data_IF_951784144309
#
_entry.id   IF_951784144309
#
_cell.length_a   1.000
_cell.length_b   1.000
_cell.length_c   1.000
_cell.angle_alpha   90.00
_cell.angle_beta   90.00
_cell.angle_gamma   90.00
#
_symmetry.space_group_name_H-M   'P 1'
#
loop_
_entity.id
_entity.type
_entity.pdbx_description
1 polymer ?
#
# COMPACT_ATOMS: atom_id res chain seq x y z
N UNK A 1 2.12 -16.98 -4.66
CA UNK A 1 0.60 -16.09 -4.28
C UNK A 1 0.26 -17.19 -2.96
N UNK A 2 0.02 -16.93 -1.76
CA UNK A 2 -0.86 -17.72 -0.69
C UNK A 2 -2.36 -17.66 -1.56
N UNK A 3 -2.65 -19.19 -0.68
CA UNK A 3 -4.06 -19.63 -1.03
C UNK A 3 -4.60 -19.73 0.73
N UNK A 4 -5.40 -19.26 1.32
CA UNK A 4 -5.69 -18.96 2.91
C UNK A 4 -7.04 -19.48 2.97
N UNK A 5 -7.75 -19.79 1.87
CA UNK A 5 -8.91 -20.95 1.72
C UNK A 5 -9.72 -21.07 0.43
N UNK A 6 -10.66 -21.25 0.27
CA UNK A 6 -12.17 -21.30 -1.25
C UNK A 6 -12.54 -20.52 -1.03
N UNK A 7 -12.62 -19.21 -0.76
CA UNK A 7 -13.62 -18.18 -0.99
C UNK A 7 -12.92 -18.04 -2.23
N UNK A 8 -13.74 -17.03 -3.43
CA UNK A 8 -13.40 -16.09 -4.17
C UNK A 8 -12.42 -15.02 -3.93
N UNK A 9 -12.29 -14.81 -2.90
CA UNK A 9 -10.93 -13.52 -2.07
C UNK A 9 -10.15 -14.26 -1.17
N UNK A 10 -10.06 -15.34 -0.82
CA UNK A 10 -9.66 -16.27 0.01
C UNK A 10 -7.60 -16.53 -0.53
N UNK A 11 -7.27 -15.48 -1.49
CA UNK A 11 -6.55 -15.81 -2.22
C UNK A 11 -5.55 -14.89 -2.35
N UNK A 12 -4.35 -14.72 -2.30
CA UNK A 12 -3.77 -13.25 -2.37
C UNK A 12 -4.28 -12.87 -3.72
N UNK A 13 -3.84 -13.37 -4.96
CA UNK A 13 -4.27 -12.64 -6.05
C UNK A 13 -6.26 -12.21 -5.96
N UNK A 14 -6.70 -13.00 -5.59
CA UNK A 14 -7.95 -12.79 -5.59
C UNK A 14 -8.58 -11.52 -4.65
N UNK A 15 -7.64 -11.79 -3.29
CA UNK A 15 -7.49 -10.31 -2.50
C UNK A 15 -7.32 -8.95 -3.75
N UNK A 16 -6.13 -9.40 -3.97
CA UNK A 16 -5.77 -8.33 -4.65
C UNK A 16 -6.14 -7.46 -5.76
N UNK A 17 -7.34 -8.42 -6.82
CA UNK A 17 -7.96 -7.77 -7.90
C UNK A 17 -9.40 -7.61 -7.46
N UNK A 18 -9.78 -7.87 -5.96
CA UNK A 18 -10.56 -7.28 -5.30
C UNK A 18 -10.75 -5.97 -4.78
N UNK A 19 -9.27 -5.74 -3.90
CA UNK A 19 -8.85 -4.58 -3.43
C UNK A 19 -8.61 -3.05 -4.45
N UNK A 20 -8.20 -3.25 -5.46
CA UNK A 20 -7.77 -2.92 -6.76
C UNK A 20 -9.21 -1.92 -6.75
N UNK A 21 -10.28 -3.10 -7.54
CA UNK A 21 -10.75 -2.56 -8.26
C UNK A 21 -11.97 -2.22 -7.32
N UNK A 22 -12.35 -2.62 -5.95
CA UNK A 22 -12.98 -2.16 -4.97
C UNK A 22 -12.77 -0.85 -4.23
N UNK A 23 -11.20 -0.50 -4.29
CA UNK A 23 -10.51 0.41 -3.49
C UNK A 23 -10.39 1.74 -4.39
N UNK A 24 -10.52 1.55 -6.05
CA UNK A 24 -10.40 2.67 -7.20
C UNK A 24 -11.87 3.16 -7.07
N UNK A 25 -13.01 2.69 -7.19
CA UNK A 25 -14.41 2.60 -7.39
C UNK A 25 -14.39 3.25 -6.28
N UNK A 26 -14.19 3.32 -4.53
CA UNK A 26 -14.26 4.25 -4.02
C UNK A 26 -13.54 5.08 -3.89
N UNK A 27 -12.35 5.23 -4.41
CA UNK A 27 -11.86 6.63 -4.32
C UNK A 27 -12.42 7.76 -5.80
N UNK A 28 -13.51 6.94 -6.35
CA UNK A 28 -14.08 7.56 -7.35
C UNK A 28 -13.84 7.54 -8.94
N UNK A 29 -12.81 6.84 -8.76
CA UNK A 29 -12.44 6.50 -10.53
C UNK A 29 -13.42 6.11 -11.04
N UNK A 30 -13.41 6.09 -12.23
CA UNK A 30 -14.57 5.65 -13.50
C UNK A 30 -14.28 4.38 -13.53
N UNK A 31 -15.14 3.35 -13.93
CA UNK A 31 -15.23 2.17 -13.87
C UNK A 31 -14.47 1.79 -14.83
N UNK A 32 -14.89 2.69 -15.73
CA UNK A 32 -14.35 1.42 -17.45
C UNK A 32 -12.58 1.74 -17.47
N UNK A 33 -12.28 2.64 -16.99
CA UNK A 33 -10.67 2.70 -16.72
C UNK A 33 -9.91 1.59 -15.69
N UNK A 34 -10.90 1.67 -14.72
CA UNK A 34 -10.85 0.21 -13.74
C UNK A 34 -10.40 -1.14 -14.53
N UNK A 35 -11.69 -1.21 -15.64
CA UNK A 35 -11.72 -2.57 -15.88
C UNK A 35 -10.85 -3.17 -16.58
N UNK A 36 -10.53 -1.63 -17.48
CA UNK A 36 -9.86 -1.77 -18.65
C UNK A 36 -7.78 -1.89 -18.13
N UNK A 37 -7.41 -1.53 -17.59
CA UNK A 37 -6.06 -1.21 -16.41
C UNK A 37 -5.93 -2.97 -15.93
N UNK A 38 -7.15 -3.19 -15.34
CA UNK A 38 -7.44 -5.23 -14.56
C UNK A 38 -6.99 -5.74 -15.83
N UNK A 39 -7.71 -5.56 -17.23
CA UNK A 39 -7.55 -6.43 -18.02
C UNK A 39 -6.59 -6.36 -19.05
N UNK A 40 -5.88 -5.19 -18.85
CA UNK A 40 -4.28 -5.09 -19.72
C UNK A 40 -3.45 -5.89 -18.97
N UNK A 41 -3.58 -6.48 -17.79
CA UNK A 41 -2.65 -6.82 -16.43
C UNK A 41 -3.12 -8.46 -16.64
N UNK A 42 -4.10 -8.54 -17.47
CA UNK A 42 -4.73 -10.47 -17.38
C UNK A 42 -3.70 -11.34 -17.59
N UNK A 43 -2.85 -11.21 -18.84
CA UNK A 43 -1.16 -12.25 -18.89
C UNK A 43 -0.53 -12.71 -17.53
N UNK A 44 -0.55 -11.15 -16.68
CA UNK A 44 0.79 -11.16 -15.46
C UNK A 44 0.06 -12.31 -14.26
N UNK A 45 -1.35 -12.19 -14.46
CA UNK A 45 -2.33 -13.57 -13.37
C UNK A 45 -2.40 -14.55 -13.67
N UNK A 46 -2.81 -14.34 -15.30
CA UNK A 46 -3.51 -16.00 -15.51
C UNK A 46 -2.43 -16.89 -16.55
N UNK A 47 -1.93 -17.53 -15.54
CA UNK A 47 -0.52 -18.29 -16.20
C UNK A 47 -1.16 -19.73 -16.30
N UNK A 48 -1.62 -19.91 -15.57
CA UNK A 48 -2.86 -21.36 -15.74
C UNK A 48 -4.17 -21.57 -15.58
N UNK A 49 -4.86 -22.54 -15.52
CA UNK A 49 -6.47 -22.64 -15.81
C UNK A 49 -6.56 -22.33 -14.14
N UNK A 50 -6.24 -22.91 -12.89
CA UNK A 50 -5.94 -22.24 -11.77
C UNK A 50 -6.00 -21.11 -11.40
N UNK A 51 -4.75 -20.33 -11.77
CA UNK A 51 -4.64 -18.86 -11.59
C UNK A 51 -5.76 -17.72 -12.35
N UNK A 52 -6.30 -18.48 -13.37
CA UNK A 52 -7.06 -17.92 -14.71
C UNK A 52 -8.77 -17.99 -13.84
N UNK A 53 -8.84 -19.14 -13.40
CA UNK A 53 -10.20 -19.11 -12.62
C UNK A 53 -10.02 -18.44 -11.51
N UNK A 54 -8.93 -17.88 -10.38
CA UNK A 54 -9.40 -16.90 -9.29
C UNK A 54 -9.11 -15.48 -10.16
N UNK A 55 -8.45 -15.20 -10.79
CA UNK A 55 -8.74 -13.70 -11.58
C UNK A 55 -10.14 -13.82 -11.72
N UNK A 56 -10.74 -14.81 -12.88
CA UNK A 56 -12.16 -14.06 -13.62
C UNK A 56 -13.08 -14.18 -12.49
N UNK A 57 -12.93 -15.24 -11.74
CA UNK A 57 -14.59 -15.21 -10.52
C UNK A 57 -13.76 -14.05 -9.75
N UNK A 58 -12.64 -13.13 -8.95
CA UNK A 58 -12.16 -12.47 -8.28
C UNK A 58 -13.05 -11.02 -9.28
N UNK A 59 -12.49 -10.36 -10.09
CA UNK A 59 -12.32 -9.79 -11.13
C UNK A 59 -14.40 -9.61 -11.22
N UNK A 60 -15.03 -10.82 -11.89
CA UNK A 60 -16.67 -10.46 -11.58
C UNK A 60 -17.52 -10.81 -10.69
N UNK A 61 -16.73 -10.88 -9.46
CA UNK A 61 -17.47 -10.67 -8.23
C UNK A 61 -17.15 -9.38 -7.47
N UNK A 62 -16.16 -8.80 -7.53
CA UNK A 62 -15.61 -7.81 -7.72
C UNK A 62 -16.51 -6.97 -8.06
N UNK A 63 -16.44 -6.21 -9.29
CA UNK A 63 -17.75 -5.82 -10.27
C UNK A 63 -19.32 -5.93 -9.71
N UNK A 64 -19.32 -7.28 -9.41
CA UNK A 64 -20.82 -7.20 -9.04
C UNK A 64 -21.08 -6.37 -8.19
N UNK A 65 -19.96 -6.46 -6.69
CA UNK A 65 -20.30 -6.03 -5.79
C UNK A 65 -20.16 -4.05 -5.86
N UNK A 66 -19.78 -3.77 -6.53
CA UNK A 66 -19.87 -2.46 -6.93
C UNK A 66 -21.30 -1.69 -7.84
N UNK A 67 -21.30 -3.30 -8.03
CA UNK A 67 -22.79 -2.94 -9.16
C UNK A 67 -22.57 -2.16 -10.89
N UNK A 68 -21.38 -3.10 -11.29
CA UNK A 68 -20.90 -2.22 -12.97
C UNK A 68 -20.46 -3.81 -13.12
N UNK A 69 -20.91 -4.62 -13.13
CA UNK A 69 -20.56 -6.07 -13.96
C UNK A 69 -21.03 -6.12 -15.11
N UNK A 70 -20.65 -5.85 -16.77
CA UNK A 70 -20.47 -5.85 -17.66
C UNK A 70 -21.06 -7.33 -18.23
N UNK A 71 -21.86 -7.94 -19.14
CA UNK A 71 -22.33 -9.07 -19.64
C UNK A 71 -20.91 -9.77 -20.41
N UNK A 72 -19.76 -9.40 -21.28
CA UNK A 72 -18.69 -10.10 -21.49
C UNK A 72 -17.85 -10.54 -20.44
N UNK A 73 -18.11 -10.21 -19.21
CA UNK A 73 -17.03 -10.74 -18.22
C UNK A 73 -17.75 -11.13 -17.58
N UNK A 74 -19.22 -11.24 -17.15
CA UNK A 74 -20.08 -12.17 -16.39
C UNK A 74 -20.00 -13.76 -17.53
N UNK A 75 -20.17 -13.64 -18.75
CA UNK A 75 -19.98 -14.65 -19.63
C UNK A 75 -19.04 -15.36 -19.61
N UNK A 76 -18.03 -14.77 -19.68
CA UNK A 76 -17.01 -15.37 -20.01
C UNK A 76 -16.20 -16.08 -18.25
N UNK A 77 -17.05 -15.64 -17.08
CA UNK A 77 -16.63 -16.10 -15.81
C UNK A 77 -17.29 -17.23 -15.39
N UNK A 78 -18.48 -17.30 -16.55
CA UNK A 78 -19.42 -18.43 -16.07
C UNK A 78 -19.03 -19.84 -17.13
N UNK A 79 -18.66 -19.20 -18.24
CA UNK A 79 -18.35 -20.32 -19.35
C UNK A 79 -16.85 -20.96 -18.38
N UNK A 80 -15.89 -20.36 -17.90
CA UNK A 80 -15.08 -20.71 -16.88
C UNK A 80 -15.63 -21.44 -15.56
N UNK A 81 -16.35 -21.37 -15.09
CA UNK A 81 -17.34 -22.02 -13.99
C UNK A 81 -17.82 -23.10 -14.14
N UNK A 82 -18.35 -23.68 -15.93
CA UNK A 82 -18.59 -24.61 -16.65
C UNK A 82 -17.91 -25.59 -16.73
N UNK A 83 -16.57 -25.30 -16.58
CA UNK A 83 -15.37 -26.13 -17.02
C UNK A 83 -15.20 -26.85 -15.91
N UNK A 84 -15.96 -26.60 -14.22
CA UNK A 84 -15.52 -27.01 -12.89
C UNK A 84 -14.43 -26.57 -12.74
N UNK A 85 -14.42 -27.05 -11.18
CA UNK A 85 -12.73 -26.67 -10.44
C UNK A 85 -11.84 -27.42 -11.00
N UNK A 86 -10.42 -26.43 -11.02
CA UNK A 86 -9.08 -27.26 -11.12
C UNK A 86 -9.02 -28.26 -10.16
N UNK A 87 -8.34 -28.95 -10.03
CA UNK A 87 -7.80 -30.44 -9.73
C UNK A 87 -6.69 -29.80 -8.53
N UNK A 88 -5.90 -28.76 -9.01
CA UNK A 88 -4.62 -28.21 -8.17
C UNK A 88 -5.10 -27.95 -6.88
N UNK A 89 -6.49 -27.78 -6.43
CA UNK A 89 -7.14 -27.24 -5.27
C UNK A 89 -6.72 -28.50 -4.07
N UNK A 90 -6.62 -29.64 -4.88
CA UNK A 90 -6.03 -30.87 -3.95
C UNK A 90 -4.96 -30.49 -3.21
N UNK A 91 -3.89 -30.33 -4.04
CA UNK A 91 -2.54 -29.59 -3.54
C UNK A 91 -2.55 -28.63 -2.24
N UNK A 92 -3.60 -27.83 -2.18
CA UNK A 92 -4.13 -27.18 -1.03
C UNK A 92 -4.15 -27.26 0.40
N UNK A 93 -6.27 -28.42 -0.39
CA UNK A 93 -6.32 -29.01 0.99
C UNK A 93 -7.42 -30.23 -0.03
N UNK A 94 -7.16 -31.34 0.61
CA UNK A 94 -7.99 -32.90 -0.02
C UNK A 94 -9.78 -32.44 -0.12
N UNK A 95 -10.14 -31.70 0.94
CA UNK A 95 -11.68 -31.32 0.90
C UNK A 95 -11.68 -30.02 -0.01
N UNK A 96 -10.88 -28.78 -0.65
CA UNK A 96 -11.03 -27.86 -0.75
C UNK A 96 -11.24 -28.09 -2.57
N UNK A 97 -11.38 -29.09 -2.97
CA UNK A 97 -11.75 -29.01 -4.94
C UNK A 97 -13.23 -29.16 -4.66
N UNK A 98 -13.90 -29.86 -4.10
CA UNK A 98 -14.90 -30.08 -3.27
C UNK A 98 -15.70 -28.84 -2.74
N UNK A 99 -15.10 -27.97 -1.73
CA UNK A 99 -15.55 -26.61 -1.32
C UNK A 99 -15.29 -25.61 -2.12
N UNK A 100 -14.59 -25.59 -2.95
CA UNK A 100 -14.39 -24.72 -4.09
C UNK A 100 -15.29 -24.65 -5.33
N UNK A 101 -15.89 -25.60 -5.65
CA UNK A 101 -17.16 -26.45 -6.60
C UNK A 101 -18.42 -25.51 -5.69
N UNK A 102 -18.64 -25.63 -4.67
CA UNK A 102 -19.72 -25.43 -3.99
C UNK A 102 -19.91 -23.54 -4.36
N UNK A 103 -18.56 -22.90 -4.01
CA UNK A 103 -17.85 -21.81 -3.97
C UNK A 103 -18.47 -20.81 -5.31
N UNK A 104 -17.84 -21.77 -6.53
CA UNK A 104 -17.96 -21.66 -8.15
C UNK A 104 -19.67 -21.51 -8.07
N UNK A 105 -20.33 -22.01 -8.11
CA UNK A 105 -22.16 -22.89 -8.09
C UNK A 105 -22.56 -21.60 -7.63
N UNK A 106 -22.44 -21.43 -6.15
CA UNK A 106 -23.01 -20.21 -5.56
C UNK A 106 -22.75 -18.59 -6.17
N UNK A 107 -21.57 -18.58 -7.02
CA UNK A 107 -21.10 -17.08 -7.85
C UNK A 107 -21.67 -17.25 -8.59
N UNK A 108 -21.92 -18.66 -9.67
CA UNK A 108 -22.66 -18.53 -10.99
C UNK A 108 -24.06 -17.92 -10.64
N UNK A 109 -24.74 -18.43 -9.50
CA UNK A 109 -26.29 -18.04 -9.66
C UNK A 109 -26.30 -16.31 -9.31
N UNK A 110 -25.23 -16.04 -8.45
CA UNK A 110 -25.24 -14.83 -7.94
C UNK A 110 -24.84 -13.65 -9.08
N UNK A 111 -23.94 -13.97 -9.86
CA UNK A 111 -23.73 -13.45 -11.44
C UNK A 111 -25.11 -12.74 -12.14
N UNK A 112 -25.87 -13.84 -12.30
CA UNK A 112 -26.87 -13.72 -12.89
C UNK A 112 -28.20 -12.69 -12.47
N UNK A 113 -27.84 -11.93 -11.10
CA UNK A 113 -28.57 -10.85 -10.41
C UNK A 113 -27.84 -9.96 -10.44
N UNK A 114 -28.82 -8.66 -10.49
CA UNK A 114 -27.78 -7.52 -10.04
C UNK A 114 -27.86 -7.62 -8.50
N UNK A 115 -26.88 -6.94 -8.05
CA UNK A 115 -26.47 -6.62 -6.78
C UNK A 115 -27.81 -5.55 -6.35
N UNK A 116 -28.69 -6.07 -5.50
CA UNK A 116 -29.41 -5.36 -4.70
C UNK A 116 -28.99 -4.08 -4.02
N UNK A 117 -28.11 -4.16 -3.29
CA UNK A 117 -27.35 -3.01 -2.31
C UNK A 117 -25.67 -2.99 -3.02
N UNK A 118 -25.07 -2.64 -4.00
CA UNK A 118 -24.20 -1.98 -4.61
C UNK A 118 -23.48 -1.35 -4.00
N UNK A 119 -21.91 -1.55 -3.53
CA UNK A 119 -20.94 -0.67 -2.57
C UNK A 119 -21.31 0.58 -3.37
N UNK A 120 -21.73 1.93 -2.63
CA UNK A 120 -21.71 3.14 -2.97
C UNK A 120 -20.17 3.95 -3.09
N UNK A 121 -19.94 5.36 -3.67
CA UNK A 121 -18.66 5.41 -4.31
C UNK A 121 -19.39 6.03 -2.47
N UNK A 122 -18.18 6.79 -2.16
CA UNK A 122 -18.40 7.64 -0.44
C UNK A 122 -18.63 9.08 -1.44
N UNK A 123 -19.11 9.98 -0.56
CA UNK A 123 -19.33 11.40 -0.77
C UNK A 123 -17.81 12.19 -0.79
N UNK A 124 -17.25 12.72 -1.88
CA UNK A 124 -16.12 13.20 -1.89
C UNK A 124 -16.02 13.90 -0.66
N UNK A 125 -15.34 14.03 0.15
CA UNK A 125 -14.72 14.94 1.39
C UNK A 125 -13.70 15.55 0.58
N UNK A 126 -13.80 16.90 1.48
CA UNK A 126 -12.86 18.10 1.03
C UNK A 126 -11.90 17.44 1.32
N UNK A 127 -10.93 18.11 -0.06
CA UNK A 127 -9.36 17.32 -0.46
C UNK A 127 -8.56 17.87 1.06
N UNK A 128 -8.34 17.21 2.06
CA UNK A 128 -6.97 17.62 2.99
C UNK A 128 -5.63 18.19 1.92
N UNK A 129 -5.33 19.17 2.84
CA UNK A 129 -3.85 19.67 2.01
C UNK A 129 -3.07 18.86 2.85
N UNK A 130 -1.91 18.37 2.15
CA UNK A 130 -0.71 18.01 3.13
C UNK A 130 -0.02 18.90 3.89
N UNK A 131 0.00 18.60 5.11
CA UNK A 131 1.10 19.69 6.44
C UNK A 131 2.38 19.43 5.60
N UNK A 132 3.31 18.20 5.11
CA UNK A 132 4.29 18.45 4.10
C UNK A 132 3.98 17.63 3.20
N UNK A 133 5.79 17.78 2.16
CA UNK A 133 5.40 17.23 0.93
C UNK A 133 6.67 16.14 0.94
N UNK A 134 6.94 14.97 -0.24
CA UNK A 134 8.03 13.92 0.02
C UNK A 134 9.09 14.98 -0.30
N UNK A 135 10.44 14.45 0.38
CA UNK A 135 11.44 14.99 0.26
C UNK A 135 11.71 16.49 1.25
N UNK A 136 10.41 16.65 2.27
CA UNK A 136 10.60 17.78 3.25
C UNK A 136 11.57 17.17 4.39
N UNK A 137 12.72 17.77 4.85
CA UNK A 137 13.72 17.81 5.86
C UNK A 137 13.04 18.45 7.08
N UNK A 138 12.81 17.74 8.29
CA UNK A 138 12.12 17.92 9.22
C UNK A 138 12.99 17.74 10.30
N UNK A 139 12.93 18.66 11.41
CA UNK A 139 13.43 18.47 12.58
C UNK A 139 12.50 18.61 13.64
N UNK A 140 12.51 17.80 14.17
CA UNK A 140 11.30 16.89 15.76
C UNK A 140 11.72 17.72 16.51
N UNK A 141 11.05 18.13 17.36
CA UNK A 141 11.32 19.15 18.74
C UNK A 141 10.52 17.83 19.47
N UNK A 142 11.75 17.33 20.58
CA UNK A 142 11.42 16.35 21.88
C UNK A 142 11.98 17.14 23.05
N UNK A 143 11.74 16.84 23.93
CA UNK A 143 12.24 17.64 25.70
C UNK A 143 13.16 18.82 25.84
N UNK A 144 14.61 18.22 25.39
CA UNK A 144 15.57 18.45 25.54
C UNK A 144 16.21 18.66 24.57
N UNK A 145 15.84 17.97 23.39
CA UNK A 145 16.94 17.32 22.37
C UNK A 145 15.80 17.68 20.65
N UNK A 146 16.66 17.41 19.51
CA UNK A 146 15.96 17.30 18.50
C UNK A 146 16.52 16.15 17.40
N UNK A 147 15.61 15.31 17.23
CA UNK A 147 15.44 14.48 15.75
C UNK A 147 15.62 15.03 14.62
N UNK A 148 15.95 14.60 13.51
CA UNK A 148 16.15 14.81 12.35
C UNK A 148 15.02 13.54 11.42
N UNK A 149 14.51 13.88 10.63
CA UNK A 149 13.46 13.01 9.42
C UNK A 149 13.84 13.69 8.89
N UNK A 150 12.74 13.17 7.58
CA UNK A 150 12.40 13.41 5.87
C UNK A 150 11.12 12.95 5.82
N UNK A 151 10.59 13.43 4.81
CA UNK A 151 9.25 12.68 4.48
C UNK A 151 9.67 12.15 3.28
N UNK A 152 9.53 10.47 3.47
CA UNK A 152 10.11 9.57 2.36
C UNK A 152 9.17 9.19 1.39
N UNK A 153 7.45 9.42 1.61
CA UNK A 153 6.61 9.54 0.70
C UNK A 153 5.62 10.15 1.40
N UNK A 154 4.60 10.92 0.34
CA UNK A 154 3.01 10.77 1.40
C UNK A 154 1.65 10.45 -0.08
N UNK A 155 1.47 8.95 0.35
CA UNK A 155 0.59 8.57 0.10
C UNK A 155 -0.84 9.66 0.49
N UNK A 156 -1.73 9.90 -0.71
CA UNK A 156 -2.67 10.88 -1.02
C UNK A 156 -3.97 9.92 -1.55
N UNK A 157 -4.85 9.53 -1.40
CA UNK A 157 -6.23 9.39 -2.15
C UNK A 157 -7.15 10.10 -1.75
N UNK A 158 -8.66 10.17 -2.25
CA UNK A 158 -9.83 10.87 -1.77
C UNK A 158 -9.96 10.47 -0.26
N UNK A 159 -9.80 8.91 0.17
CA UNK A 159 -10.08 8.83 1.37
C UNK A 159 -9.00 8.71 2.54
N UNK A 160 -7.83 8.71 2.12
CA UNK A 160 -6.11 8.79 2.85
C UNK A 160 -5.69 9.70 2.30
N UNK A 161 -4.79 10.31 3.70
CA UNK A 161 -3.74 10.99 3.80
C UNK A 161 -3.05 10.57 4.73
N UNK A 162 -1.59 10.41 3.99
CA UNK A 162 -0.80 9.01 5.08
C UNK A 162 0.59 9.64 5.09
N UNK A 163 1.34 9.71 5.55
CA UNK A 163 3.20 10.51 5.51
C UNK A 163 3.94 9.66 6.33
N UNK A 164 5.04 9.11 5.15
CA UNK A 164 5.98 8.38 5.71
C UNK A 164 7.47 8.98 5.92
N UNK A 165 7.17 9.29 7.36
CA UNK A 165 8.64 9.48 8.06
C UNK A 165 9.68 9.23 8.06
N UNK A 166 11.31 9.02 7.21
CA UNK A 166 12.20 8.26 7.38
C UNK A 166 13.37 9.04 8.59
N UNK A 167 13.50 8.10 9.40
CA UNK A 167 13.96 8.65 10.65
C UNK A 167 15.39 8.30 10.29
N UNK A 168 16.29 9.58 10.45
CA UNK A 168 17.80 9.44 10.59
C UNK A 168 18.49 8.79 11.78
N UNK A 169 19.57 8.70 12.52
CA UNK A 169 19.98 8.49 13.15
C UNK A 169 20.72 9.47 14.16
N UNK A 170 20.02 10.49 13.84
CA UNK A 170 20.64 12.32 14.88
C UNK A 170 19.77 12.21 15.75
N UNK A 171 19.99 12.34 16.94
CA UNK A 171 19.93 13.08 17.92
C UNK A 171 20.55 14.18 18.34
N UNK A 172 20.16 15.31 18.89
CA UNK A 172 20.93 16.43 19.35
C UNK A 172 20.50 17.71 20.05
N UNK A 173 21.03 18.64 20.84
CA UNK A 173 20.55 19.71 21.75
C UNK A 173 20.14 20.80 21.30
N UNK A 174 20.91 21.00 20.10
CA UNK A 174 21.19 21.80 19.10
C UNK A 174 20.14 21.48 18.01
N UNK A 175 19.31 22.37 17.39
CA UNK A 175 18.15 22.55 16.39
C UNK A 175 19.20 21.56 15.10
N UNK A 176 18.42 21.28 14.14
CA UNK A 176 19.68 20.01 13.31
C UNK A 176 19.08 21.64 12.04
N UNK A 177 20.34 20.90 10.86
CA UNK A 177 20.48 22.26 9.92
C UNK A 177 20.48 21.14 8.56
N UNK A 178 20.69 21.83 7.17
CA UNK A 178 20.35 20.95 6.18
C UNK A 178 21.97 20.63 6.09
N UNK A 179 23.06 20.96 6.23
CA UNK A 179 24.34 20.26 6.63
C UNK A 179 24.29 19.10 7.46
N UNK A 180 23.75 19.38 9.08
CA UNK A 180 23.24 18.00 9.47
C UNK A 180 22.67 16.78 8.88
N UNK A 181 21.43 17.28 8.18
CA UNK A 181 20.99 16.04 7.19
C UNK A 181 21.64 15.45 6.45
N UNK A 182 22.62 16.16 5.31
CA UNK A 182 23.30 15.54 4.54
C UNK A 182 24.58 14.58 4.80
N UNK A 183 25.25 14.82 6.26
CA UNK A 183 25.90 14.67 7.21
C UNK A 183 25.93 12.96 8.21
N UNK A 184 24.12 13.14 8.59
CA UNK A 184 23.48 12.07 9.44
C UNK A 184 23.46 10.73 8.73
N UNK A 185 23.77 10.10 9.38
CA UNK A 185 23.30 8.29 8.78
C UNK A 185 22.20 8.23 9.19
N UNK A 186 21.25 7.13 8.11
CA UNK A 186 20.25 6.52 7.91
C UNK A 186 20.37 5.23 7.69
N UNK A 187 20.19 4.03 8.44
CA UNK A 187 19.63 2.60 8.48
C UNK A 187 18.66 2.54 7.09
N UNK A 188 19.42 1.83 6.20
CA UNK A 188 18.80 0.57 5.31
C UNK A 188 19.13 -0.91 5.03
N UNK A 189 18.90 -1.45 3.89
CA UNK A 189 18.72 -2.51 3.01
C UNK A 189 19.16 -2.25 2.05
N UNK A 190 20.08 -3.23 1.22
CA UNK A 190 20.21 -3.16 -0.17
C UNK A 190 19.29 -4.21 -0.55
N UNK A 191 17.88 -3.33 -1.55
CA UNK A 191 17.49 -4.71 -2.55
C UNK A 191 17.42 -4.69 -3.70
N UNK A 192 17.83 -5.51 -4.24
CA UNK A 192 18.70 -5.44 -5.51
C UNK A 192 19.74 -4.23 -5.28
N UNK A 193 19.27 -3.31 -6.37
CA UNK A 193 20.16 -1.86 -6.64
C UNK A 193 19.85 -1.09 -6.58
N UNK A 194 18.92 -0.94 -5.23
CA UNK A 194 18.27 0.08 -4.63
C UNK A 194 18.16 -0.60 -3.09
N UNK A 195 18.48 1.35 -2.51
CA UNK A 195 18.74 1.42 -1.03
C UNK A 195 16.82 0.81 -0.37
N UNK A 196 17.11 0.41 0.82
CA UNK A 196 15.22 -0.23 1.53
C UNK A 196 15.63 0.10 2.62
N UNK A 197 14.70 1.44 2.45
CA UNK A 197 14.67 2.20 4.00
C UNK A 197 13.69 1.05 4.86
N UNK A 198 14.28 1.33 6.38
CA UNK A 198 14.15 0.15 7.06
C UNK A 198 13.67 1.40 8.62
N UNK A 199 13.36 2.41 8.62
CA UNK A 199 13.18 2.95 9.84
C UNK A 199 11.99 4.03 9.21
N UNK A 200 11.28 3.74 8.74
CA UNK A 200 10.29 4.68 8.21
C UNK A 200 9.23 4.31 8.98
N UNK A 201 8.80 5.36 9.70
CA UNK A 201 7.45 5.72 10.48
C UNK A 201 6.49 5.87 9.65
N UNK A 202 5.04 5.59 9.77
CA UNK A 202 4.37 5.90 9.00
C UNK A 202 2.81 6.99 9.39
N UNK A 203 2.54 7.97 9.78
CA UNK A 203 1.66 8.77 10.07
C UNK A 203 0.16 8.68 9.17
N UNK A 204 -0.73 8.50 9.89
CA UNK A 204 -2.14 9.41 9.13
C UNK A 204 -2.40 10.85 9.24
N UNK A 205 -2.97 11.48 8.91
CA UNK A 205 -3.70 12.90 8.61
C UNK A 205 -3.55 13.68 9.99
N UNK A 206 -4.37 12.63 10.59
CA UNK A 206 -4.96 13.32 12.37
C UNK A 206 -3.84 13.29 13.39
N UNK A 207 -3.34 11.98 13.18
CA UNK A 207 -1.90 11.76 14.25
C UNK A 207 -0.99 12.67 14.12
N UNK A 208 -0.33 12.97 12.89
CA UNK A 208 0.43 13.71 12.42
C UNK A 208 0.69 15.30 12.74
N UNK A 209 -1.09 15.63 12.75
CA UNK A 209 -1.93 16.70 13.33
C UNK A 209 -1.76 17.28 14.14
N UNK A 210 -1.27 16.49 15.32
CA UNK A 210 -1.19 16.48 16.96
C UNK A 210 0.16 16.93 16.77
N UNK A 211 0.89 16.50 16.35
CA UNK A 211 2.33 16.84 16.61
C UNK A 211 3.23 17.81 15.98
N UNK A 212 2.36 18.52 15.14
CA UNK A 212 2.98 20.07 13.97
C UNK A 212 3.91 20.97 14.66
N UNK A 213 3.23 21.23 16.53
CA UNK A 213 3.88 22.27 17.09
C UNK A 213 5.35 21.81 17.60
N UNK A 214 5.76 20.80 17.42
CA UNK A 214 7.30 19.65 17.59
C UNK A 214 7.39 19.60 16.44
N UNK A 215 7.05 19.81 15.39
CA UNK A 215 7.53 19.54 13.74
C UNK A 215 7.72 20.81 13.08
N UNK A 216 8.98 20.90 12.51
CA UNK A 216 9.50 22.31 11.90
C UNK A 216 10.14 21.71 10.70
N UNK A 217 9.31 22.03 9.19
CA UNK A 217 10.36 22.15 7.73
C UNK A 217 11.69 22.91 7.62
N UNK A 218 12.86 22.56 7.52
CA UNK A 218 14.02 23.12 7.79
C UNK A 218 14.93 23.51 6.10
N UNK A 219 14.27 22.17 5.12
CA UNK A 219 14.86 22.28 3.79
C UNK A 219 13.60 21.13 3.00
N UNK A 220 13.69 21.39 1.79
CA UNK A 220 13.37 19.97 0.91
C UNK A 220 15.17 19.56 0.12
N UNK A 221 14.58 18.25 -0.34
CA UNK A 221 15.85 17.29 -1.11
C UNK A 221 14.63 16.60 -2.38
N UNK A 222 15.42 16.80 -3.39
CA UNK A 222 15.06 16.01 -4.32
C UNK A 222 15.59 13.91 -3.99
N UNK A 223 14.81 13.12 -3.35
CA UNK A 223 15.24 11.78 -3.52
C UNK A 223 15.39 10.98 -4.92
N UNK A 224 17.00 9.94 -4.36
CA UNK A 224 16.52 8.81 -5.36
C UNK A 224 15.37 8.16 -5.27
N UNK A 225 15.65 7.29 -6.04
CA UNK A 225 14.90 5.78 -6.13
C UNK A 225 15.23 5.34 -4.92
N UNK A 226 14.65 5.02 -4.08
CA UNK A 226 14.38 3.69 -3.11
C UNK A 226 13.32 3.22 -2.98
N UNK A 227 13.59 1.67 -1.80
CA UNK A 227 12.44 0.80 -1.63
C UNK A 227 11.87 1.21 -0.31
N UNK A 228 10.90 1.53 0.52
CA UNK A 228 10.04 1.27 1.68
C UNK A 228 9.81 0.37 2.11
N UNK A 229 10.79 0.07 3.36
CA UNK A 229 9.79 -1.45 4.33
C UNK A 229 8.87 -0.55 5.36
N UNK A 230 7.60 -0.93 5.11
CA UNK A 230 6.82 -0.24 6.05
C UNK A 230 6.52 -0.87 7.21
N UNK A 231 6.76 -0.12 7.97
CA UNK A 231 6.92 -0.44 9.62
C UNK A 231 5.68 -0.39 9.95
N UNK A 232 4.77 -0.85 11.78
CA UNK A 232 4.20 -0.65 11.71
C UNK A 232 3.46 0.98 12.02
N UNK A 233 2.03 1.37 12.29
CA UNK A 233 1.84 2.62 12.03
C UNK A 233 2.44 3.28 13.43
N UNK A 234 2.69 4.74 13.57
CA UNK A 234 3.17 5.49 14.40
C UNK A 234 1.90 6.47 14.67
N UNK A 235 2.08 6.84 16.20
CA UNK A 235 0.67 7.63 16.62
C UNK A 235 1.73 8.99 17.49
N UNK A 236 2.64 9.09 17.85
CA UNK A 236 3.20 9.85 18.45
C UNK A 236 4.66 10.29 18.11
N UNK A 237 5.02 11.12 19.32
CA UNK A 237 6.62 11.53 18.99
C UNK A 237 7.42 10.65 19.62
N UNK A 238 7.12 9.58 20.79
CA UNK A 238 7.59 8.52 21.23
C UNK A 238 8.00 7.47 19.92
N UNK A 239 7.22 7.00 19.03
CA UNK A 239 7.26 6.44 18.12
C UNK A 239 8.38 6.57 17.12
N UNK A 240 8.86 8.00 16.87
CA UNK A 240 9.57 9.02 16.40
C UNK A 240 11.19 8.80 16.83
N UNK A 241 11.13 9.29 18.37
CA UNK A 241 12.31 8.67 19.43
C UNK A 241 12.52 7.40 19.32
N UNK A 242 12.02 6.75 19.62
CA UNK A 242 12.18 5.23 19.82
C UNK A 242 13.14 4.76 18.36
N UNK A 243 12.04 5.22 17.28
CA UNK A 243 13.08 4.96 16.11
C UNK A 243 14.43 5.44 15.39
N UNK A 244 14.38 6.69 16.11
CA UNK A 244 15.84 7.39 15.67
C UNK A 244 16.73 7.00 16.68
N UNK A 245 16.64 6.33 17.93
CA UNK A 245 17.73 6.02 18.51
C UNK A 245 17.64 4.36 18.78
N UNK A 246 16.81 3.87 18.29
CA UNK A 246 16.40 2.27 17.92
C UNK A 246 18.19 1.58 17.81
N UNK A 247 18.95 0.65 18.59
CA UNK A 247 19.67 -0.43 18.27
C UNK A 247 20.34 -0.97 17.36
N UNK A 248 21.17 -0.77 16.20
CA UNK A 248 21.24 -1.89 15.04
C UNK A 248 21.52 -3.31 15.21
N UNK A 249 20.73 -4.29 15.63
CA UNK A 249 21.41 -5.66 15.28
C UNK A 249 22.20 -5.92 14.06
N UNK A 250 22.65 -6.84 13.93
CA UNK A 250 23.86 -6.95 12.88
C UNK A 250 23.52 -7.43 11.06
N UNK A 251 22.34 -6.58 11.28
CA UNK A 251 21.29 -7.13 10.01
C UNK A 251 21.16 -5.46 9.00
N UNK A 252 21.63 -4.35 9.31
CA UNK A 252 21.31 -3.43 8.69
C UNK A 252 22.88 -2.77 8.00
N UNK A 253 22.59 -2.06 7.07
CA UNK A 253 23.69 -1.18 6.59
C UNK A 253 23.15 -0.13 6.69
N UNK A 254 24.39 0.86 7.26
CA UNK A 254 24.42 2.43 7.97
C UNK A 254 24.72 3.45 6.77
N UNK A 255 24.31 4.29 6.20
CA UNK A 255 24.68 4.83 5.13
C UNK A 255 24.44 6.56 5.80
N UNK A 256 25.18 7.25 5.24
CA UNK A 256 24.99 9.03 5.13
C UNK A 256 24.49 9.26 4.09
N UNK A 257 23.32 10.21 4.68
CA UNK A 257 21.95 10.41 4.19
C UNK A 257 22.18 11.00 2.80
N UNK A 258 23.42 11.88 2.40
CA UNK A 258 23.25 12.30 0.89
C UNK A 258 23.09 11.35 -0.15
N UNK A 259 23.80 9.69 0.04
CA UNK A 259 23.69 8.92 -0.69
C UNK A 259 22.04 8.73 -0.98
N UNK A 260 21.23 9.30 -0.71
CA UNK A 260 19.47 8.89 -1.09
C UNK A 260 19.74 10.16 -1.84
N UNK A 261 20.14 11.33 -1.98
CA UNK A 261 19.83 12.89 -2.30
C UNK A 261 20.76 12.76 -3.73
N UNK A 262 19.58 13.25 -4.53
CA UNK A 262 19.89 14.09 -5.93
C UNK A 262 20.25 15.90 -5.66
N UNK A 263 19.60 16.05 -5.37
CA UNK A 263 19.03 17.89 -5.15
C UNK A 263 18.91 18.07 -4.11
N UNK A 264 18.94 19.60 -3.67
CA UNK A 264 18.91 20.70 -2.18
C UNK A 264 17.98 21.94 -2.59
N UNK A 265 17.44 22.21 -2.02
CA UNK A 265 16.29 22.97 -2.16
C UNK A 265 16.31 23.98 -0.73
N UNK A 266 16.88 25.40 -0.81
CA UNK A 266 16.59 25.47 0.50
C UNK A 266 15.47 26.20 0.50
N UNK A 267 14.76 26.20 1.58
CA UNK A 267 13.62 26.96 1.96
C UNK A 267 13.21 28.70 1.70
#
# INVERSE_FOLDING_TARGET
>A
MAIDGVKIIDSDQGYDIYNEVVGRYRDGEHVANIIKDILDAEKDYCQTDFFTEIYWTALAYSLWKIGHLTDDIRDKTLELIKKGTDPFWLEIDPKALKQRQKVLEKLALQLQTENPRPLKVPKAKTKRKPYFEEGDILAVKFQDEYGLVFVSMVDQSPRKLEYHLACTRLLQTKRPTIDDFLTSHISCKMDNTKFALVTDCWFNHKDLGQLLDNIEKIGQVKLRPFSLWMLAPAQNLEDIYEEITRDMGSSGLRIETYKLVDDVFSV
#
